data_IF_386805235276
#
_entry.id   IF_386805235276
#
_cell.length_a   1.000
_cell.length_b   1.000
_cell.length_c   1.000
_cell.angle_alpha   90.00
_cell.angle_beta   90.00
_cell.angle_gamma   90.00
#
_symmetry.space_group_name_H-M   'P 1'
#
loop_
_entity.id
_entity.type
_entity.pdbx_description
1 polymer ?
#
# COMPACT_ATOMS: atom_id res chain seq x y z
N UNK A 1 35.67 -71.60 -18.50
CA UNK A 1 36.98 -71.89 -19.80
C UNK A 1 36.53 -71.91 -20.45
N UNK A 2 36.74 -70.92 -21.92
CA UNK A 2 36.81 -71.06 -23.17
C UNK A 2 35.22 -70.66 -23.84
N UNK A 3 35.47 -70.46 -25.39
CA UNK A 3 36.33 -69.57 -25.99
C UNK A 3 35.14 -68.72 -27.22
N UNK A 4 35.80 -67.49 -27.06
CA UNK A 4 35.36 -67.36 -29.37
C UNK A 4 35.97 -67.84 -30.24
N UNK A 5 35.89 -68.15 -30.91
CA UNK A 5 35.62 -67.27 -31.90
C UNK A 5 34.47 -68.10 -33.32
N UNK A 6 34.65 -67.42 -34.11
CA UNK A 6 35.21 -66.99 -35.36
C UNK A 6 34.34 -66.72 -36.58
N UNK A 7 34.50 -65.44 -37.18
CA UNK A 7 34.85 -65.37 -38.48
C UNK A 7 34.32 -65.99 -39.81
N UNK A 8 33.83 -65.24 -41.03
CA UNK A 8 34.39 -63.99 -41.62
C UNK A 8 33.47 -64.16 -42.93
N UNK A 9 33.39 -62.78 -43.34
CA UNK A 9 33.77 -62.22 -45.32
C UNK A 9 32.33 -62.39 -45.56
N UNK A 10 31.98 -61.67 -47.04
CA UNK A 10 32.64 -61.06 -47.23
C UNK A 10 31.19 -60.09 -48.62
N UNK A 11 30.94 -58.41 -48.60
CA UNK A 11 31.14 -57.90 -50.07
C UNK A 11 29.82 -58.04 -51.03
N UNK A 12 29.20 -57.13 -50.95
CA UNK A 12 29.59 -55.77 -51.44
C UNK A 12 28.14 -54.79 -51.87
N UNK A 13 28.06 -53.69 -52.27
CA UNK A 13 26.89 -53.32 -53.11
C UNK A 13 25.82 -51.90 -52.02
N UNK A 14 26.94 -50.70 -52.15
CA UNK A 14 25.85 -49.74 -51.49
C UNK A 14 25.23 -49.08 -52.97
N UNK A 15 23.95 -48.81 -53.03
CA UNK A 15 23.64 -47.86 -53.30
C UNK A 15 22.38 -46.68 -52.87
N UNK A 16 22.40 -45.64 -52.33
CA UNK A 16 21.57 -45.18 -51.32
C UNK A 16 19.94 -44.73 -52.19
N UNK A 17 18.96 -44.79 -51.42
CA UNK A 17 18.38 -43.69 -50.88
C UNK A 17 17.06 -44.44 -49.97
N UNK A 18 17.00 -43.01 -48.99
CA UNK A 18 16.86 -43.73 -47.61
C UNK A 18 14.96 -43.81 -47.64
N UNK A 19 14.82 -44.88 -46.89
CA UNK A 19 13.57 -44.86 -45.79
C UNK A 19 12.27 -44.81 -46.44
N UNK A 20 11.62 -45.45 -46.85
CA UNK A 20 10.06 -46.18 -46.94
C UNK A 20 9.99 -46.63 -45.65
N UNK A 21 9.04 -45.93 -44.51
CA UNK A 21 7.96 -47.63 -43.90
C UNK A 21 6.91 -45.92 -43.47
N UNK A 22 5.86 -46.55 -43.91
CA UNK A 22 5.21 -47.63 -43.85
C UNK A 22 4.45 -47.79 -42.76
N UNK A 23 3.17 -47.56 -42.52
CA UNK A 23 1.78 -48.19 -42.29
C UNK A 23 0.99 -47.72 -42.63
N UNK A 24 -0.23 -48.29 -43.39
CA UNK A 24 -1.67 -48.24 -43.83
C UNK A 24 -2.14 -48.68 -42.65
N UNK A 25 -3.85 -48.35 -42.78
CA UNK A 25 -4.74 -48.22 -41.74
C UNK A 25 -5.23 -47.45 -41.20
N UNK A 26 -5.92 -46.46 -40.46
CA UNK A 26 -7.51 -46.82 -40.84
C UNK A 26 -8.42 -45.39 -41.36
N UNK A 27 -8.78 -45.47 -42.32
CA UNK A 27 -9.31 -44.40 -42.85
C UNK A 27 -10.91 -44.68 -42.53
N UNK A 28 -11.35 -43.90 -40.95
CA UNK A 28 -12.48 -43.90 -40.37
C UNK A 28 -11.88 -43.09 -38.97
N UNK A 29 -11.84 -41.80 -38.62
CA UNK A 29 -11.53 -40.98 -37.79
C UNK A 29 -11.01 -39.71 -37.26
N UNK A 30 -10.53 -38.90 -38.86
CA UNK A 30 -9.63 -37.43 -39.20
C UNK A 30 -10.41 -36.94 -39.98
N UNK A 31 -11.93 -36.94 -39.81
CA UNK A 31 -12.89 -35.72 -40.61
C UNK A 31 -13.89 -35.02 -39.62
N UNK A 32 -13.38 -34.78 -38.66
CA UNK A 32 -14.69 -34.24 -37.30
C UNK A 32 -14.10 -33.15 -36.61
N UNK A 33 -12.71 -33.24 -37.14
CA UNK A 33 -11.65 -32.04 -36.12
C UNK A 33 -11.20 -30.83 -36.87
N UNK A 34 -11.50 -30.58 -38.27
CA UNK A 34 -11.14 -29.18 -38.59
C UNK A 34 -12.37 -28.26 -39.51
N UNK A 35 -13.77 -28.63 -38.95
CA UNK A 35 -14.54 -27.69 -38.63
C UNK A 35 -15.51 -27.19 -37.87
N UNK A 36 -15.02 -27.37 -36.59
CA UNK A 36 -15.41 -26.71 -35.48
C UNK A 36 -14.68 -25.53 -34.65
N UNK A 37 -13.53 -24.98 -35.51
CA UNK A 37 -12.47 -23.38 -34.68
C UNK A 37 -13.31 -22.05 -35.63
N UNK A 38 -14.16 -21.91 -36.52
CA UNK A 38 -14.38 -21.07 -36.85
C UNK A 38 -15.30 -20.18 -36.80
N UNK A 39 -16.30 -20.42 -35.23
CA UNK A 39 -17.72 -19.48 -35.28
C UNK A 39 -17.20 -19.38 -33.23
N UNK A 40 -16.37 -19.87 -33.00
CA UNK A 40 -16.64 -19.31 -31.30
C UNK A 40 -15.68 -18.58 -30.99
N UNK A 41 -14.41 -17.41 -31.47
CA UNK A 41 -13.55 -16.20 -31.42
C UNK A 41 -14.30 -14.76 -32.00
N UNK A 42 -15.62 -14.95 -31.99
CA UNK A 42 -16.60 -13.84 -33.03
C UNK A 42 -17.40 -13.45 -31.77
N UNK A 43 -17.57 -13.94 -30.88
CA UNK A 43 -18.61 -13.56 -29.20
C UNK A 43 -17.28 -12.77 -28.71
N UNK A 44 -16.56 -11.90 -29.74
CA UNK A 44 -16.25 -10.38 -29.67
C UNK A 44 -16.01 -9.21 -28.99
N UNK A 45 -15.16 -9.06 -28.68
CA UNK A 45 -14.30 -7.74 -28.47
C UNK A 45 -15.68 -6.60 -27.92
N UNK A 46 -16.34 -6.70 -29.02
CA UNK A 46 -17.64 -5.42 -29.30
C UNK A 46 -18.26 -5.55 -28.11
N UNK A 47 -18.71 -6.93 -27.68
CA UNK A 47 -19.34 -7.27 -25.95
C UNK A 47 -18.52 -7.05 -25.06
N UNK A 48 -17.72 -6.79 -25.23
CA UNK A 48 -16.60 -6.36 -23.87
C UNK A 48 -16.13 -5.27 -23.75
N UNK A 49 -16.20 -4.64 -25.26
CA UNK A 49 -16.07 -3.14 -24.81
C UNK A 49 -17.73 -2.37 -24.36
N UNK A 50 -18.57 -2.86 -24.87
CA UNK A 50 -19.96 -2.49 -24.49
C UNK A 50 -20.18 -2.70 -23.56
N UNK A 51 -19.90 -3.74 -22.51
CA UNK A 51 -19.32 -4.09 -20.87
C UNK A 51 -19.08 -2.96 -20.35
N UNK A 52 -17.68 -2.90 -20.83
CA UNK A 52 -16.94 -2.02 -19.55
C UNK A 52 -17.35 -0.87 -19.88
N UNK A 53 -17.90 0.07 -21.15
CA UNK A 53 -18.71 0.97 -20.84
C UNK A 53 -20.36 1.43 -19.85
N UNK A 54 -20.80 0.37 -19.92
CA UNK A 54 -21.70 0.49 -18.90
C UNK A 54 -21.32 0.99 -17.27
N UNK A 55 -22.06 1.64 -16.97
CA UNK A 55 -22.19 2.38 -15.56
C UNK A 55 -22.30 1.11 -14.65
N UNK A 56 -21.78 1.14 -13.40
CA UNK A 56 -22.48 0.56 -12.56
C UNK A 56 -23.54 -0.64 -12.36
N UNK A 57 -24.40 0.41 -12.44
CA UNK A 57 -26.32 0.08 -12.10
C UNK A 57 -26.47 -0.38 -13.46
N UNK A 58 -26.16 -0.22 -14.69
CA UNK A 58 -26.07 -1.13 -15.81
C UNK A 58 -26.16 -2.24 -15.89
N UNK A 59 -24.59 -2.66 -15.53
CA UNK A 59 -23.92 -3.82 -15.83
C UNK A 59 -25.11 -4.40 -14.69
N UNK A 60 -25.20 -4.61 -13.20
CA UNK A 60 -26.19 -5.20 -12.37
C UNK A 60 -27.30 -5.34 -13.13
N UNK A 61 -28.26 -4.54 -14.21
CA UNK A 61 -29.33 -4.63 -15.42
C UNK A 61 -28.90 -6.03 -16.45
N UNK A 62 -27.68 -5.36 -16.91
CA UNK A 62 -27.66 -6.52 -17.87
C UNK A 62 -27.33 -7.89 -17.16
N UNK A 63 -27.17 -8.01 -15.76
CA UNK A 63 -26.48 -9.29 -15.54
C UNK A 63 -28.14 -10.34 -15.36
N UNK A 64 -28.90 -9.67 -14.87
CA UNK A 64 -30.08 -10.09 -14.18
C UNK A 64 -31.12 -10.36 -15.07
N UNK A 65 -30.69 -10.43 -16.60
CA UNK A 65 -32.13 -10.38 -17.61
C UNK A 65 -31.47 -11.61 -18.74
N UNK A 66 -30.63 -12.04 -18.59
CA UNK A 66 -29.56 -13.44 -18.82
C UNK A 66 -28.85 -13.75 -18.27
N UNK A 67 -29.25 -15.66 -17.93
CA UNK A 67 -28.01 -16.06 -17.33
C UNK A 67 -26.51 -16.23 -18.35
N UNK A 68 -25.93 -15.60 -17.50
CA UNK A 68 -24.60 -14.93 -18.74
C UNK A 68 -23.58 -16.30 -17.86
N UNK A 69 -23.78 -17.59 -17.41
CA UNK A 69 -22.66 -18.56 -17.45
C UNK A 69 -23.32 -19.67 -18.35
N UNK A 70 -24.21 -19.98 -19.03
CA UNK A 70 -24.34 -20.19 -20.13
C UNK A 70 -22.81 -20.98 -21.01
N UNK A 71 -22.27 -21.90 -20.61
CA UNK A 71 -21.36 -22.29 -22.04
C UNK A 71 -20.09 -21.68 -21.39
N UNK A 72 -19.63 -20.86 -20.39
CA UNK A 72 -18.32 -21.24 -19.86
C UNK A 72 -17.75 -22.20 -19.11
N UNK A 73 -16.06 -22.70 -19.59
CA UNK A 73 -15.43 -24.00 -18.61
C UNK A 73 -14.54 -22.49 -17.70
N UNK A 74 -14.60 -22.96 -16.71
CA UNK A 74 -13.66 -22.17 -15.17
C UNK A 74 -12.66 -22.73 -15.63
N UNK A 75 -11.38 -22.33 -15.51
CA UNK A 75 -10.44 -22.64 -15.84
C UNK A 75 -9.40 -22.56 -14.00
N UNK A 76 -9.18 -23.53 -13.57
CA UNK A 76 -9.21 -23.49 -11.72
C UNK A 76 -7.94 -23.54 -11.57
N UNK A 77 -6.91 -22.75 -11.47
CA UNK A 77 -6.03 -22.00 -10.46
C UNK A 77 -5.96 -20.96 -10.27
N UNK A 78 -6.17 -21.18 -8.61
CA UNK A 78 -5.48 -19.70 -7.82
C UNK A 78 -4.40 -19.91 -7.00
N UNK A 79 -3.16 -19.56 -8.21
CA UNK A 79 -1.89 -19.30 -7.61
C UNK A 79 -1.92 -18.22 -6.21
N UNK A 80 -2.39 -19.03 -5.02
CA UNK A 80 -1.76 -18.23 -3.78
C UNK A 80 -0.42 -17.97 -3.70
N UNK A 81 0.54 -16.94 -4.27
CA UNK A 81 2.10 -16.87 -3.67
C UNK A 81 2.21 -16.51 -2.65
N UNK A 82 3.15 -17.18 -2.18
CA UNK A 82 3.93 -17.04 -0.67
C UNK A 82 3.78 -16.07 -0.31
N UNK A 83 4.32 -14.76 -0.92
CA UNK A 83 4.07 -13.29 -0.60
C UNK A 83 2.77 -12.77 -0.12
N UNK A 84 1.57 -13.46 -0.35
CA UNK A 84 0.05 -13.00 -0.15
C UNK A 84 0.30 -13.20 1.41
N UNK A 85 1.16 -13.91 2.06
CA UNK A 85 0.84 -14.03 3.40
C UNK A 85 1.30 -14.00 4.58
N UNK A 86 1.13 -13.35 5.24
CA UNK A 86 1.93 -12.38 6.29
C UNK A 86 2.09 -13.05 7.50
N UNK A 87 3.31 -13.32 7.36
CA UNK A 87 3.64 -14.36 8.39
C UNK A 87 5.02 -13.28 9.45
N UNK A 88 5.32 -13.71 10.64
CA UNK A 88 6.41 -13.65 11.52
C UNK A 88 7.93 -14.04 11.08
N UNK A 89 8.58 -13.45 12.04
CA UNK A 89 9.84 -13.96 11.56
C UNK A 89 10.07 -15.66 11.50
N UNK A 90 9.28 -16.09 12.61
CA UNK A 90 8.77 -17.46 12.75
C UNK A 90 8.14 -18.38 11.61
N UNK A 91 8.14 -17.55 11.08
CA UNK A 91 6.94 -17.89 9.35
C UNK A 91 5.52 -18.47 9.98
N UNK A 92 4.75 -18.48 11.57
CA UNK A 92 3.70 -18.19 11.58
C UNK A 92 3.03 -17.06 11.42
N UNK A 93 1.64 -17.55 10.55
CA UNK A 93 1.19 -16.95 10.08
C UNK A 93 0.04 -15.97 10.74
N UNK A 94 0.64 -14.59 10.92
CA UNK A 94 0.02 -13.64 11.81
C UNK A 94 -1.27 -12.99 11.38
N UNK A 95 -1.62 -12.88 9.74
CA UNK A 95 -2.81 -12.76 9.06
C UNK A 95 -2.51 -13.23 7.95
N UNK A 96 -3.60 -14.48 8.16
CA UNK A 96 -4.17 -14.44 6.60
C UNK A 96 -4.54 -13.25 5.52
N UNK A 97 -3.95 -13.60 4.36
CA UNK A 97 -5.02 -12.68 4.06
C UNK A 97 -6.14 -12.21 3.71
N UNK A 98 -6.64 -11.20 3.79
CA UNK A 98 -8.21 -11.02 3.42
C UNK A 98 -8.30 -11.28 2.17
N UNK A 99 -8.74 -12.61 1.90
CA UNK A 99 -9.99 -12.64 0.68
C UNK A 99 -10.25 -12.00 0.29
N UNK A 100 -10.32 -10.66 -0.30
CA UNK A 100 -11.15 -9.68 -0.26
C UNK A 100 -11.50 -10.39 -1.46
N UNK A 101 -11.76 -11.13 -1.99
CA UNK A 101 -12.87 -11.46 -2.99
C UNK A 101 -14.05 -10.84 -3.08
N UNK A 102 -14.65 -9.97 -4.19
CA UNK A 102 -15.55 -9.13 -4.19
C UNK A 102 -16.12 -9.79 -4.08
N UNK A 103 -17.54 -8.88 -3.28
CA UNK A 103 -18.57 -9.42 -1.98
C UNK A 103 -20.03 -10.05 -2.82
N UNK A 104 -20.11 -9.71 -4.20
CA UNK A 104 -21.19 -10.07 -5.16
C UNK A 104 -21.02 -11.81 -5.36
N UNK A 105 -22.30 -11.81 -5.28
CA UNK A 105 -22.51 -13.72 -5.77
C UNK A 105 -21.20 -14.25 -5.23
N UNK A 106 -21.03 -14.32 -3.53
CA UNK A 106 -20.41 -14.96 -3.00
C UNK A 106 -20.98 -15.85 -2.40
N UNK A 107 -20.88 -17.09 -2.25
CA UNK A 107 -21.84 -17.92 -1.48
C UNK A 107 -21.41 -18.03 -0.01
N UNK A 108 -20.32 -18.16 0.55
CA UNK A 108 -19.76 -18.14 1.97
C UNK A 108 -20.74 -16.28 2.56
N UNK A 109 -20.44 -15.32 2.11
CA UNK A 109 -21.31 -14.39 2.27
C UNK A 109 -22.61 -14.01 2.77
N UNK A 110 -23.22 -15.01 1.16
CA UNK A 110 -24.74 -15.22 1.47
C UNK A 110 -25.31 -15.85 2.38
N UNK A 111 -24.49 -16.89 2.73
CA UNK A 111 -25.44 -17.63 3.75
C UNK A 111 -24.65 -16.98 4.77
N UNK A 112 -23.35 -16.35 5.43
CA UNK A 112 -23.36 -16.16 6.44
C UNK A 112 -24.36 -14.80 6.60
N UNK A 113 -24.80 -13.67 5.67
CA UNK A 113 -24.80 -12.19 5.95
C UNK A 113 -26.33 -12.27 4.65
N UNK A 114 -25.98 -13.10 4.08
CA UNK A 114 -27.43 -12.49 2.92
C UNK A 114 -28.66 -12.65 3.17
N UNK A 115 -29.39 -13.24 4.53
CA UNK A 115 -30.30 -13.04 5.05
C UNK A 115 -30.27 -11.40 5.73
N UNK A 116 -31.54 -11.00 5.18
CA UNK A 116 -31.90 -9.49 5.47
C UNK A 116 -31.97 -8.47 7.05
N UNK A 117 -30.74 -9.15 7.44
CA UNK A 117 -30.73 -8.76 9.45
C UNK A 117 -29.66 -7.55 9.72
N UNK A 118 -30.28 -7.36 9.98
CA UNK A 118 -29.29 -5.68 10.91
C UNK A 118 -28.05 -6.28 11.20
N UNK A 119 -27.11 -5.71 11.84
CA UNK A 119 -26.00 -5.51 12.43
C UNK A 119 -26.17 -4.95 13.84
N UNK A 120 -26.05 -5.68 14.97
CA UNK A 120 -26.27 -4.78 16.37
C UNK A 120 -24.60 -4.37 15.90
N UNK A 121 -25.02 -2.59 16.85
CA UNK A 121 -23.29 -1.67 16.93
C UNK A 121 -23.93 -1.20 17.90
N UNK A 122 -22.58 -1.21 19.30
CA UNK A 122 -22.62 -0.73 20.42
C UNK A 122 -23.23 0.61 20.95
N UNK A 123 -22.96 1.66 19.92
CA UNK A 123 -23.65 2.94 19.50
C UNK A 123 -25.06 3.10 19.34
N UNK A 124 -25.11 2.41 17.82
CA UNK A 124 -26.18 2.71 17.51
C UNK A 124 -26.92 1.93 17.42
N UNK A 125 -27.10 1.14 18.38
CA UNK A 125 -28.23 -0.02 18.30
C UNK A 125 -28.01 -1.04 16.79
N UNK A 126 -29.32 -1.59 16.29
CA UNK A 126 -29.52 -1.93 15.44
C UNK A 126 -29.49 -1.29 13.76
N UNK A 127 -28.33 -1.77 13.28
CA UNK A 127 -28.25 -0.68 11.86
C UNK A 127 -28.16 -2.25 11.02
N UNK A 128 -28.75 -1.42 9.65
CA UNK A 128 -28.64 -2.06 8.11
C UNK A 128 -27.37 -2.52 7.98
N UNK A 129 -27.04 -3.76 7.37
CA UNK A 129 -25.67 -4.28 7.20
C UNK A 129 -25.42 -3.97 5.87
N UNK A 130 -24.32 -4.23 5.36
CA UNK A 130 -23.60 -3.69 3.41
C UNK A 130 -24.94 -3.94 2.72
N UNK A 131 -24.69 -5.93 3.38
CA UNK A 131 -25.77 -6.09 1.53
C UNK A 131 -26.82 -6.18 1.97
N UNK A 132 -27.59 -5.53 2.86
CA UNK A 132 -29.14 -4.74 3.20
C UNK A 132 -29.19 -3.42 2.73
N UNK A 133 -28.02 -2.51 2.37
CA UNK A 133 -27.77 -1.07 1.50
C UNK A 133 -27.41 -1.49 0.19
N UNK A 134 -26.94 -2.77 -0.67
CA UNK A 134 -26.46 -2.72 -1.56
C UNK A 134 -27.77 -2.63 -2.60
N UNK A 135 -27.52 -2.10 -3.34
CA UNK A 135 -28.22 -1.75 -4.66
C UNK A 135 -28.22 -3.11 -5.39
N UNK A 136 -27.18 -4.03 -5.53
CA UNK A 136 -27.40 -5.19 -5.96
C UNK A 136 -27.72 -6.64 -5.65
N UNK A 137 -27.93 -6.28 -4.42
CA UNK A 137 -28.65 -7.48 -3.54
C UNK A 137 -29.29 -8.94 -4.18
N UNK A 138 -30.40 -8.33 -4.98
CA UNK A 138 -31.33 -9.30 -5.90
C UNK A 138 -30.03 -10.13 -6.70
N UNK A 139 -29.61 -9.24 -7.41
CA UNK A 139 -28.89 -10.23 -8.37
C UNK A 139 -27.84 -10.62 -7.69
N UNK A 140 -26.83 -10.15 -6.34
CA UNK A 140 -25.98 -10.99 -5.72
C UNK A 140 -26.65 -12.48 -4.99
N UNK A 141 -27.82 -12.39 -4.75
CA UNK A 141 -28.49 -13.41 -4.02
C UNK A 141 -28.98 -14.67 -4.85
N UNK A 142 -29.33 -13.92 -6.44
CA UNK A 142 -29.38 -15.28 -7.63
C UNK A 142 -27.99 -15.95 -7.79
N UNK A 143 -27.05 -14.89 -8.05
CA UNK A 143 -25.74 -15.33 -8.27
C UNK A 143 -25.11 -16.65 -7.10
N UNK A 144 -25.36 -16.22 -6.00
CA UNK A 144 -24.84 -17.06 -4.87
C UNK A 144 -25.78 -18.02 -4.69
N UNK A 145 -27.05 -18.20 -4.88
CA UNK A 145 -28.06 -19.98 -4.72
C UNK A 145 -27.80 -20.48 -6.03
N UNK A 146 -27.18 -19.92 -7.35
CA UNK A 146 -26.92 -20.62 -8.70
C UNK A 146 -25.41 -21.51 -8.12
N UNK A 147 -24.64 -20.60 -7.49
CA UNK A 147 -22.88 -20.89 -7.26
C UNK A 147 -23.58 -21.97 -5.79
N UNK A 148 -24.43 -21.99 -5.17
CA UNK A 148 -24.75 -22.99 -3.73
C UNK A 148 -25.17 -24.22 -4.59
N UNK A 149 -25.97 -24.46 -5.92
CA UNK A 149 -26.56 -25.53 -6.51
C UNK A 149 -25.60 -25.69 -7.66
N UNK A 150 -24.41 -25.63 -7.88
CA UNK A 150 -23.27 -26.03 -8.96
C UNK A 150 -22.94 -27.50 -8.97
N UNK A 151 -22.69 -27.70 -7.43
CA UNK A 151 -22.26 -29.45 -8.29
C UNK A 151 -23.54 -29.98 -7.08
N UNK A 152 -23.39 -31.10 -6.88
CA UNK A 152 -24.22 -31.91 -6.14
C UNK A 152 -23.54 -31.57 -4.16
N UNK A 153 -22.05 -32.26 -4.56
CA UNK A 153 -22.02 -31.66 -2.82
C UNK A 153 -22.00 -30.69 -2.38
N UNK A 154 -21.56 -29.52 -3.33
CA UNK A 154 -21.77 -27.86 -2.29
C UNK A 154 -23.03 -27.52 -2.19
N UNK A 155 -24.01 -28.66 -2.72
CA UNK A 155 -25.94 -28.51 -2.50
C UNK A 155 -25.95 -29.45 -1.22
N UNK A 156 -25.28 -30.23 -1.55
CA UNK A 156 -25.24 -31.53 -0.24
C UNK A 156 -25.10 -30.58 1.30
N UNK A 157 -23.56 -30.23 0.89
CA UNK A 157 -23.35 -29.47 2.56
C UNK A 157 -24.08 -28.34 2.41
N UNK A 158 -24.55 -27.75 1.50
CA UNK A 158 -26.24 -26.28 1.70
C UNK A 158 -26.92 -26.76 2.63
N UNK A 159 -27.83 -27.94 2.29
CA UNK A 159 -28.66 -28.61 3.36
C UNK A 159 -28.31 -29.00 4.50
N UNK A 160 -27.27 -29.67 4.24
CA UNK A 160 -26.96 -30.00 6.05
C UNK A 160 -26.33 -29.05 6.97
N UNK A 161 -26.08 -27.82 6.15
CA UNK A 161 -26.11 -26.61 6.73
C UNK A 161 -27.10 -25.74 7.09
N UNK A 162 -28.14 -25.63 6.46
CA UNK A 162 -29.61 -25.55 6.83
C UNK A 162 -30.66 -26.23 7.54
N UNK A 163 -30.04 -27.80 7.88
CA UNK A 163 -30.74 -28.35 8.50
C UNK A 163 -30.00 -28.09 9.68
N UNK A 164 -28.69 -27.89 9.92
CA UNK A 164 -28.07 -27.93 11.42
C UNK A 164 -28.21 -26.32 11.76
N UNK A 165 -29.09 -25.58 11.21
CA UNK A 165 -29.96 -24.21 11.81
C UNK A 165 -29.36 -23.20 10.92
N UNK A 166 -28.25 -23.20 9.74
CA UNK A 166 -27.88 -22.03 9.33
C UNK A 166 -27.63 -20.86 9.91
N UNK A 167 -27.95 -19.87 9.21
CA UNK A 167 -27.26 -18.67 9.52
C UNK A 167 -28.14 -18.41 10.95
N UNK A 168 -29.06 -18.51 11.05
CA UNK A 168 -29.66 -18.45 12.47
C UNK A 168 -28.61 -18.98 13.64
N UNK A 169 -27.97 -20.60 13.74
CA UNK A 169 -27.76 -21.44 14.36
C UNK A 169 -26.38 -20.79 14.67
N UNK A 170 -25.40 -20.18 13.09
CA UNK A 170 -24.34 -19.16 13.92
C UNK A 170 -23.81 -18.07 14.63
N UNK A 171 -24.96 -17.25 15.01
CA UNK A 171 -25.67 -16.44 15.81
C UNK A 171 -26.06 -16.86 17.53
N UNK A 172 -26.80 -18.24 17.01
CA UNK A 172 -26.86 -18.67 18.48
C UNK A 172 -26.23 -19.79 18.82
N UNK A 173 -25.30 -20.00 19.00
CA UNK A 173 -24.33 -21.32 18.89
C UNK A 173 -24.60 -21.90 20.43
N UNK A 174 -25.49 -21.72 21.17
CA UNK A 174 -25.96 -22.02 22.43
C UNK A 174 -27.53 -23.07 21.60
N UNK A 175 -27.70 -22.43 20.84
CA UNK A 175 -29.24 -23.21 20.70
C UNK A 175 -28.90 -24.19 18.84
N UNK A 176 -28.44 -23.94 18.40
CA UNK A 176 -27.79 -24.72 17.34
C UNK A 176 -26.07 -24.94 17.22
N UNK A 177 -25.43 -25.74 17.89
CA UNK A 177 -24.30 -25.89 18.25
C UNK A 177 -23.88 -26.37 17.14
N UNK A 178 -24.15 -27.25 15.96
CA UNK A 178 -23.55 -28.25 15.26
C UNK A 178 -23.40 -26.56 13.80
N UNK A 179 -23.96 -25.78 14.08
CA UNK A 179 -24.38 -24.37 12.74
C UNK A 179 -22.94 -24.32 12.66
N UNK A 180 -21.57 -24.24 13.19
CA UNK A 180 -20.76 -23.58 12.89
C UNK A 180 -19.51 -24.80 12.02
N UNK A 181 -19.84 -25.68 12.99
CA UNK A 181 -18.86 -27.18 11.68
C UNK A 181 -19.73 -27.50 10.63
N UNK A 182 -21.17 -27.03 10.85
CA UNK A 182 -21.31 -27.58 8.89
C UNK A 182 -21.51 -26.37 8.20
N UNK A 183 -21.16 -25.02 8.30
CA UNK A 183 -20.52 -24.34 7.68
C UNK A 183 -19.13 -23.87 7.37
N UNK A 184 -18.41 -24.88 8.22
CA UNK A 184 -17.32 -24.93 8.05
C UNK A 184 -16.96 -25.86 6.80
N UNK A 185 -17.78 -26.89 7.09
CA UNK A 185 -17.60 -28.03 6.14
C UNK A 185 -18.36 -27.57 4.67
N UNK A 186 -19.92 -26.79 4.70
CA UNK A 186 -19.84 -26.00 3.82
C UNK A 186 -18.84 -25.17 2.81
N UNK A 187 -17.68 -24.80 3.31
CA UNK A 187 -16.71 -23.25 3.32
C UNK A 187 -15.69 -24.23 2.52
N UNK A 188 -15.15 -25.82 3.18
CA UNK A 188 -14.60 -26.15 2.68
C UNK A 188 -14.76 -27.05 1.33
N UNK A 189 -15.81 -27.77 1.22
CA UNK A 189 -16.55 -28.32 0.03
C UNK A 189 -16.36 -27.20 -1.12
N UNK A 190 -16.98 -25.44 -1.02
CA UNK A 190 -16.69 -24.84 -2.04
C UNK A 190 -14.94 -24.56 -2.09
N UNK A 191 -14.43 -24.75 -1.93
CA UNK A 191 -12.66 -24.43 -1.51
C UNK A 191 -12.08 -25.45 -2.33
N UNK A 192 -12.67 -26.52 -1.99
CA UNK A 192 -12.05 -28.09 -2.72
C UNK A 192 -12.72 -27.97 -4.57
N UNK A 193 -13.87 -27.16 -4.53
CA UNK A 193 -14.21 -26.93 -6.20
C UNK A 193 -13.15 -25.80 -6.83
N UNK A 194 -12.58 -25.29 -5.89
CA UNK A 194 -12.23 -24.23 -6.51
C UNK A 194 -11.77 -22.65 -6.26
N UNK A 195 -13.12 -22.35 -5.30
CA UNK A 195 -14.15 -21.36 -4.89
C UNK A 195 -14.78 -20.66 -6.30
N UNK A 196 -14.90 -20.01 -5.90
CA UNK A 196 -16.13 -18.67 -7.18
C UNK A 196 -15.23 -17.13 -7.64
N UNK A 197 -15.20 -16.84 -8.93
CA UNK A 197 -14.14 -15.92 -9.32
C UNK A 197 -15.47 -15.27 -10.58
N UNK A 198 -15.30 -13.91 -10.20
CA UNK A 198 -16.04 -12.97 -11.17
C UNK A 198 -14.98 -12.93 -12.23
N UNK A 199 -15.20 -12.32 -13.90
CA UNK A 199 -14.36 -11.46 -14.31
C UNK A 199 -14.33 -9.99 -14.05
N UNK A 200 -15.03 -9.66 -13.03
CA UNK A 200 -15.05 -8.02 -12.13
C UNK A 200 -13.99 -8.26 -11.26
N UNK A 201 -13.73 -9.50 -10.57
CA UNK A 201 -12.55 -9.79 -9.65
C UNK A 201 -11.15 -8.90 -9.61
N UNK A 202 -10.47 -8.75 -10.65
CA UNK A 202 -9.52 -7.35 -11.26
C UNK A 202 -9.78 -6.37 -10.94
N UNK A 203 -10.83 -6.09 -11.24
CA UNK A 203 -11.57 -4.66 -11.72
C UNK A 203 -12.20 -4.29 -9.85
N UNK A 204 -12.54 -5.12 -9.10
CA UNK A 204 -12.79 -4.94 -7.72
C UNK A 204 -11.84 -4.72 -7.01
N UNK A 205 -10.63 -5.89 -7.09
CA UNK A 205 -9.46 -5.52 -6.65
C UNK A 205 -8.53 -4.16 -6.87
N UNK A 206 -8.71 -3.75 -7.95
CA UNK A 206 -8.03 -2.74 -8.05
C UNK A 206 -8.60 -1.20 -7.64
N UNK A 207 -9.86 -1.30 -7.68
CA UNK A 207 -10.42 -0.30 -6.72
C UNK A 207 -10.20 -0.41 -5.50
N UNK A 208 -10.25 -1.51 -4.85
CA UNK A 208 -9.62 -1.49 -3.35
C UNK A 208 -8.55 -1.05 -3.05
N UNK A 209 -7.35 -1.64 -4.05
CA UNK A 209 -6.32 -1.03 -4.02
C UNK A 209 -5.98 0.87 -3.98
N UNK A 210 -6.91 1.07 -5.24
CA UNK A 210 -7.28 2.32 -5.15
C UNK A 210 -7.42 3.00 -3.82
N UNK A 211 -8.30 2.56 -3.20
CA UNK A 211 -8.47 3.31 -1.97
C UNK A 211 -8.40 3.14 -0.68
N UNK A 212 -7.00 2.28 -0.90
CA UNK A 212 -6.02 2.09 -0.10
C UNK A 212 -5.10 2.76 0.10
N UNK A 213 -4.30 3.06 -1.48
CA UNK A 213 -3.66 4.30 -1.36
C UNK A 213 -4.46 5.34 -1.50
N UNK A 214 -5.96 6.19 -1.61
CA UNK A 214 -6.02 7.53 -1.15
C UNK A 214 -6.44 7.16 0.09
N UNK A 215 -6.46 6.37 1.40
CA UNK A 215 -6.72 6.34 3.07
C UNK A 215 -5.03 6.78 2.73
N UNK A 216 -4.29 6.06 2.29
CA UNK A 216 -2.97 6.41 3.35
C UNK A 216 -2.20 7.63 2.93
N UNK A 217 -2.95 8.21 1.32
CA UNK A 217 -2.78 9.70 1.24
C UNK A 217 -3.57 10.54 2.06
N UNK A 218 -4.49 10.70 2.51
CA UNK A 218 -5.52 11.08 3.69
C UNK A 218 -4.55 11.27 4.63
N UNK A 219 -4.05 9.68 4.87
CA UNK A 219 -3.63 9.71 6.60
C UNK A 219 -2.22 10.25 6.69
N UNK A 220 -1.03 10.58 5.51
CA UNK A 220 -0.09 11.62 5.46
C UNK A 220 -0.60 12.96 5.48
N UNK A 221 -1.48 13.87 4.55
CA UNK A 221 -2.25 14.81 4.76
C UNK A 221 -2.93 14.89 6.00
N UNK A 222 -3.00 14.52 6.68
CA UNK A 222 -4.15 14.98 8.05
C UNK A 222 -2.98 15.02 9.03
N UNK A 223 -1.90 14.39 8.70
CA UNK A 223 -0.58 14.01 9.82
C UNK A 223 0.14 15.27 9.81
N UNK A 224 0.08 15.42 8.19
CA UNK A 224 1.31 17.13 7.72
C UNK A 224 0.64 18.37 8.62
N UNK A 225 -0.91 18.41 8.18
CA UNK A 225 -1.85 19.47 8.58
C UNK A 225 -1.94 19.34 10.28
N UNK A 226 -2.06 18.38 10.85
CA UNK A 226 -1.32 18.48 12.14
C UNK A 226 -0.27 18.53 12.60
N UNK A 227 0.53 18.79 12.17
CA UNK A 227 1.90 19.04 12.67
C UNK A 227 1.85 20.56 12.27
N UNK A 228 1.21 20.96 11.13
CA UNK A 228 1.80 22.39 10.94
C UNK A 228 0.86 22.81 12.06
N UNK A 229 -0.37 22.62 12.52
CA UNK A 229 -1.51 23.04 13.50
C UNK A 229 -0.54 23.39 14.91
N UNK A 230 0.01 22.07 15.07
CA UNK A 230 1.15 22.01 17.05
C UNK A 230 2.36 23.08 16.64
N UNK A 231 3.10 23.30 15.91
CA UNK A 231 3.80 24.73 15.74
C UNK A 231 3.43 26.21 15.53
N UNK A 232 2.03 25.93 15.02
CA UNK A 232 1.47 27.43 15.35
C UNK A 232 0.73 27.49 16.63
N UNK A 233 0.98 26.18 17.43
CA UNK A 233 0.38 26.47 18.95
C UNK A 233 2.26 26.84 19.94
N UNK A 234 2.75 26.67 19.19
CA UNK A 234 4.29 26.99 19.88
C UNK A 234 4.81 25.26 20.27
N UNK A 235 4.00 24.11 19.95
CA UNK A 235 4.61 22.63 20.20
C UNK A 235 5.44 22.24 19.26
N UNK A 236 6.78 21.56 20.25
CA UNK A 236 7.78 21.44 19.30
C UNK A 236 7.84 19.69 19.65
N UNK A 237 7.82 18.93 18.63
CA UNK A 237 7.91 17.73 18.60
C UNK A 237 9.88 17.32 18.93
N UNK A 238 9.83 16.23 19.13
CA UNK A 238 11.19 15.86 19.20
C UNK A 238 12.12 15.97 17.86
N UNK A 239 11.31 15.84 17.00
CA UNK A 239 11.61 15.12 15.42
C UNK A 239 11.84 16.61 15.33
N UNK A 240 11.30 17.70 15.32
CA UNK A 240 11.59 19.28 14.96
C UNK A 240 12.65 19.65 15.67
N UNK A 241 13.27 19.33 16.83
CA UNK A 241 14.39 19.60 17.56
C UNK A 241 15.07 19.02 16.61
N UNK A 242 15.31 18.28 16.48
CA UNK A 242 16.39 17.45 15.49
C UNK A 242 16.88 17.85 14.49
N UNK A 243 15.82 18.41 13.48
CA UNK A 243 15.96 19.37 12.08
C UNK A 243 16.44 21.05 12.66
N UNK A 244 15.67 21.43 13.36
CA UNK A 244 17.15 22.71 13.93
C UNK A 244 17.99 22.67 13.93
N UNK A 245 18.25 21.50 14.99
CA UNK A 245 20.15 21.20 15.95
C UNK A 245 20.69 20.52 14.08
N UNK A 246 20.06 19.87 13.18
CA UNK A 246 21.03 19.69 12.08
C UNK A 246 20.98 20.92 11.20
N UNK A 247 20.16 21.75 11.11
CA UNK A 247 20.42 22.99 10.24
C UNK A 247 21.23 24.02 10.70
N UNK A 248 21.33 24.00 12.48
CA UNK A 248 22.17 24.70 13.14
C UNK A 248 23.59 24.01 12.63
N UNK A 249 23.94 22.75 12.71
CA UNK A 249 25.25 22.16 12.42
C UNK A 249 26.06 22.78 10.80
N UNK A 250 24.41 22.75 9.79
CA UNK A 250 24.85 23.12 8.93
C UNK A 250 25.27 24.00 8.26
N UNK A 251 24.63 25.60 9.02
CA UNK A 251 25.15 26.49 8.89
C UNK A 251 26.16 26.93 9.51
N UNK A 252 26.51 26.26 10.34
CA UNK A 252 27.69 26.71 11.35
C UNK A 252 28.82 26.45 10.08
N UNK A 253 28.70 25.25 9.48
CA UNK A 253 29.70 24.60 8.39
C UNK A 253 29.59 25.84 6.67
N UNK A 254 28.72 25.75 6.52
CA UNK A 254 28.37 26.77 5.81
C UNK A 254 29.29 28.50 6.23
N UNK A 255 29.28 28.89 7.50
CA UNK A 255 29.65 30.00 7.72
C UNK A 255 31.02 30.09 7.70
N UNK A 256 31.89 28.77 8.52
CA UNK A 256 32.74 28.45 8.15
C UNK A 256 33.47 28.36 6.80
N UNK A 257 32.65 27.87 5.91
CA UNK A 257 33.14 27.85 4.27
C UNK A 257 33.29 28.76 3.59
N UNK A 258 32.05 29.65 4.16
CA UNK A 258 32.14 31.11 3.34
C UNK A 258 33.09 32.09 3.90
N UNK A 259 33.76 32.02 5.16
CA UNK A 259 33.98 33.14 5.64
C UNK A 259 35.23 33.17 5.18
N UNK A 260 36.00 32.31 4.16
CA UNK A 260 37.74 32.94 2.71
C UNK A 260 36.44 33.33 1.89
N UNK A 261 35.53 33.75 1.51
CA UNK A 261 35.44 34.07 0.20
C UNK A 261 35.46 35.50 0.09
N UNK A 262 35.62 36.05 -1.36
CA UNK A 262 35.72 37.35 -1.50
C UNK A 262 34.79 38.24 -1.63
N UNK A 263 34.66 39.29 -1.65
CA UNK A 263 33.62 40.49 -1.58
C UNK A 263 32.53 40.33 0.20
N UNK A 264 32.81 39.40 0.86
CA UNK A 264 31.66 39.46 2.20
C UNK A 264 31.85 40.60 2.82
N UNK A 265 30.68 40.63 3.28
CA UNK A 265 30.80 42.19 4.90
C UNK A 265 31.83 41.70 5.40
N UNK A 266 32.45 43.02 6.18
CA UNK A 266 33.46 42.90 7.25
C UNK A 266 32.79 42.40 8.71
N UNK A 267 31.85 41.81 8.72
CA UNK A 267 31.17 41.22 9.57
C UNK A 267 31.14 39.33 9.50
N UNK A 268 31.19 39.17 8.05
CA UNK A 268 30.96 38.23 7.87
C UNK A 268 32.10 37.36 7.59
N UNK A 269 32.97 37.60 7.12
CA UNK A 269 34.05 37.85 6.49
C UNK A 269 35.65 37.19 7.67
N UNK A 270 36.36 36.40 7.51
CA UNK A 270 37.56 36.27 8.86
C UNK A 270 37.09 35.88 9.86
N UNK A 271 36.15 35.30 10.17
CA UNK A 271 35.42 34.64 11.31
C UNK A 271 36.43 33.37 11.46
N UNK A 272 36.23 33.21 13.21
CA UNK A 272 37.43 32.58 13.81
C UNK A 272 36.28 31.19 14.32
N UNK A 273 36.59 30.04 14.26
CA UNK A 273 35.43 28.45 13.87
C UNK A 273 34.47 29.04 15.36
N UNK A 274 35.13 28.77 16.56
CA UNK A 274 34.15 29.22 17.51
C UNK A 274 33.15 30.65 17.67
N UNK A 275 33.50 31.34 16.89
CA UNK A 275 32.90 32.61 16.46
C UNK A 275 31.67 32.36 15.29
N UNK A 276 31.65 31.04 14.28
CA UNK A 276 31.04 30.51 13.91
C UNK A 276 29.64 29.84 14.91
N UNK A 277 30.30 28.87 15.29
CA UNK A 277 29.53 27.82 16.15
C UNK A 277 28.76 29.23 17.28
N UNK A 278 28.73 30.22 17.38
CA UNK A 278 27.97 30.92 18.92
C UNK A 278 27.29 31.77 17.55
N UNK A 279 27.40 32.27 16.72
CA UNK A 279 26.65 32.51 15.56
C UNK A 279 25.44 31.49 15.10
N UNK A 280 25.53 30.17 14.95
CA UNK A 280 25.04 29.33 14.70
C UNK A 280 23.98 28.92 15.93
N UNK A 281 24.25 28.78 16.97
CA UNK A 281 23.52 28.49 18.21
C UNK A 281 22.50 30.17 18.84
N UNK A 282 23.34 31.44 17.93
CA UNK A 282 21.86 32.38 18.04
C UNK A 282 21.18 32.23 17.18
N UNK A 283 21.35 31.89 15.99
CA UNK A 283 20.55 31.29 14.68
C UNK A 283 19.65 30.78 15.66
N UNK A 284 20.01 29.45 16.02
CA UNK A 284 19.21 28.25 16.63
C UNK A 284 17.99 28.60 17.70
N UNK A 285 18.69 29.60 18.85
CA UNK A 285 17.72 29.74 19.89
C UNK A 285 16.72 30.99 19.29
N UNK A 286 17.38 31.79 18.32
CA UNK A 286 16.14 32.71 17.70
C UNK A 286 15.06 32.00 16.95
N UNK A 287 15.72 31.07 16.06
CA UNK A 287 14.47 30.37 15.43
C UNK A 287 13.36 29.81 16.70
N UNK A 288 13.66 29.32 17.30
CA UNK A 288 13.14 28.25 18.37
C UNK A 288 11.71 29.51 18.93
N UNK A 289 12.54 30.39 19.52
CA UNK A 289 11.58 31.61 19.93
C UNK A 289 10.63 32.37 18.73
N UNK A 290 11.54 32.33 17.53
CA UNK A 290 10.22 32.78 16.65
C UNK A 290 8.89 32.26 16.22
N UNK A 291 9.30 31.07 16.34
CA UNK A 291 8.21 29.81 16.05
C UNK A 291 7.17 29.78 17.30
N UNK A 292 8.01 29.69 18.58
CA UNK A 292 7.16 30.11 19.69
C UNK A 292 5.93 31.49 19.86
N UNK A 293 6.17 32.33 19.01
CA UNK A 293 6.29 33.65 19.18
C UNK A 293 6.94 34.09 20.53
N UNK A 294 7.63 33.62 21.01
CA UNK A 294 8.06 34.29 21.72
C UNK A 294 8.90 35.90 21.63
N UNK A 295 9.22 36.67 22.34
CA UNK A 295 10.39 38.06 22.30
C UNK A 295 11.14 37.42 21.91
N UNK A 296 11.87 38.01 20.77
CA UNK A 296 13.15 37.99 19.83
C UNK A 296 14.30 39.05 20.21
N UNK A 297 14.87 39.33 21.12
CA UNK A 297 15.67 40.21 21.63
C UNK A 297 17.15 39.17 22.46
N UNK A 298 18.54 40.43 22.42
CA UNK A 298 19.65 39.85 22.65
C UNK A 298 19.61 39.28 24.19
N UNK A 299 18.76 39.49 24.93
CA UNK A 299 18.90 39.55 26.53
C UNK A 299 17.84 38.22 26.18
N UNK A 300 17.08 38.17 26.23
CA UNK A 300 16.08 36.82 26.01
C UNK A 300 16.99 35.70 25.40
N UNK A 301 17.57 35.64 24.23
CA UNK A 301 18.61 35.07 23.56
C UNK A 301 19.12 34.43 24.34
N UNK A 302 20.64 35.51 25.09
CA UNK A 302 21.36 34.90 26.20
C UNK A 302 20.73 34.23 27.56
N UNK A 303 19.77 34.41 27.67
CA UNK A 303 19.74 33.86 28.98
C UNK A 303 18.87 31.95 28.45
N UNK A 304 18.43 31.78 26.94
CA UNK A 304 17.92 30.69 26.64
C UNK A 304 19.35 29.80 25.77
N UNK A 305 20.45 30.75 25.74
CA UNK A 305 21.55 30.26 25.21
C UNK A 305 22.76 29.28 26.43
N UNK A 306 22.48 30.08 27.97
CA UNK A 306 22.91 29.65 29.35
C UNK A 306 22.06 28.33 29.58
N UNK A 307 21.04 28.26 29.54
CA UNK A 307 19.81 27.58 29.70
C UNK A 307 20.39 26.21 29.09
N UNK A 308 20.20 26.16 27.58
CA UNK A 308 20.51 25.22 26.96
C UNK A 308 22.13 24.83 26.91
N UNK A 309 22.84 25.49 27.33
CA UNK A 309 24.07 25.39 27.55
C UNK A 309 24.91 25.80 28.26
N UNK A 310 24.71 25.21 29.66
CA UNK A 310 25.73 26.04 31.01
C UNK A 310 26.85 25.95 30.94
N UNK A 311 27.36 24.68 30.44
CA UNK A 311 28.90 24.53 30.21
C UNK A 311 29.72 25.07 29.27
N UNK A 312 29.19 25.95 28.13
CA UNK A 312 29.54 26.27 27.03
C UNK A 312 29.35 27.76 27.72
N UNK A 313 28.08 28.08 28.15
CA UNK A 313 27.62 29.37 28.46
C UNK A 313 27.40 29.55 29.81
N UNK A 314 28.62 30.17 30.70
CA UNK A 314 28.26 30.26 31.83
C UNK A 314 27.29 31.68 32.46
N UNK A 315 26.11 31.42 33.46
CA UNK A 315 25.64 32.80 33.59
C UNK A 315 26.34 33.61 34.26
N UNK A 316 27.32 33.66 34.46
CA UNK A 316 28.44 34.74 34.83
C UNK A 316 28.68 35.61 34.07
N UNK A 317 29.01 35.27 32.78
CA UNK A 317 29.16 35.96 31.54
C UNK A 317 27.64 36.73 31.21
N UNK A 318 26.91 36.84 31.57
CA UNK A 318 25.47 37.20 30.97
C UNK A 318 25.65 38.52 29.98
N UNK A 319 25.77 39.63 30.41
CA UNK A 319 26.28 40.78 30.27
C UNK A 319 27.25 40.79 29.10
N UNK A 320 27.76 39.93 29.08
CA UNK A 320 29.25 39.81 27.61
C UNK A 320 28.49 39.13 26.30
N UNK A 321 27.94 37.89 27.00
CA UNK A 321 27.01 37.08 25.96
C UNK A 321 26.03 38.14 24.97
N UNK A 322 25.27 38.39 25.87
CA UNK A 322 24.25 39.69 25.04
C UNK A 322 24.92 40.85 24.53
N UNK A 323 25.88 41.25 24.76
CA UNK A 323 26.33 42.17 23.92
C UNK A 323 26.88 41.16 22.75
N UNK A 324 27.34 40.20 22.85
CA UNK A 324 27.78 39.48 21.50
C UNK A 324 26.72 38.75 20.61
N UNK A 325 25.39 38.76 21.07
CA UNK A 325 24.29 37.84 20.85
C UNK A 325 23.64 39.05 20.12
N UNK A 326 24.00 40.35 20.24
CA UNK A 326 23.43 41.25 19.42
C UNK A 326 24.10 41.81 18.48
N UNK A 327 25.20 41.35 18.43
CA UNK A 327 26.36 41.62 17.06
C UNK A 327 26.18 40.05 16.84
N UNK A 328 26.02 39.08 16.93
CA UNK A 328 25.54 38.06 16.36
C UNK A 328 24.00 38.35 15.44
N UNK A 329 22.81 38.16 15.89
CA UNK A 329 22.13 38.55 15.61
C UNK A 329 22.14 39.50 14.17
N UNK A 330 22.99 40.54 14.51
CA UNK A 330 22.84 41.42 12.62
C UNK A 330 23.99 40.78 11.90
N UNK A 331 24.93 39.66 12.50
CA UNK A 331 25.15 39.23 11.77
C UNK A 331 24.50 37.78 11.27
N UNK A 332 23.51 37.52 11.67
CA UNK A 332 22.58 36.37 11.19
C UNK A 332 21.64 37.09 9.78
N UNK A 333 21.33 38.39 10.10
CA UNK A 333 20.52 39.18 9.01
C UNK A 333 21.10 39.16 8.00
N UNK A 334 22.50 39.64 8.43
CA UNK A 334 23.14 39.82 6.88
C UNK A 334 23.27 38.02 6.53
N UNK A 335 23.92 37.42 6.43
CA UNK A 335 23.82 35.95 6.05
C UNK A 335 22.52 35.29 5.56
N UNK A 336 21.08 35.72 6.19
CA UNK A 336 20.23 35.33 5.19
C UNK A 336 19.89 36.56 4.52
N UNK A 337 20.50 37.37 3.59
CA UNK A 337 20.36 38.54 2.90
C UNK A 337 21.17 38.89 2.25
N UNK A 338 22.44 38.46 2.06
CA UNK A 338 23.52 38.70 1.45
C UNK A 338 23.75 37.73 0.12
N UNK A 339 23.94 37.81 -0.96
CA UNK A 339 23.75 36.99 -1.69
C UNK A 339 25.33 37.07 -2.39
N UNK A 340 26.00 35.92 -2.42
CA UNK A 340 27.44 36.14 -3.10
C UNK A 340 27.71 36.26 -4.26
N UNK A 341 28.61 37.28 -4.70
CA UNK A 341 28.33 37.52 -6.60
C UNK A 341 28.52 35.97 -7.52
N UNK A 342 27.72 35.35 -8.09
CA UNK A 342 27.24 34.68 -8.92
C UNK A 342 26.84 33.43 -8.81
N UNK A 343 25.97 33.57 -7.09
CA UNK A 343 24.64 32.85 -6.37
C UNK A 343 23.45 33.57 -6.65
N UNK A 344 22.89 32.75 -6.56
CA UNK A 344 20.98 33.20 -6.54
C UNK A 344 20.89 33.37 -5.01
N UNK A 345 21.46 32.28 -4.36
CA UNK A 345 20.81 32.60 -2.76
C UNK A 345 21.71 32.99 -1.86
N UNK A 346 21.30 33.49 -0.59
CA UNK A 346 22.19 33.69 0.37
C UNK A 346 22.67 33.25 1.17
N UNK A 347 24.14 33.53 1.53
CA UNK A 347 24.60 32.04 2.33
C UNK A 347 24.04 31.27 3.23
N UNK A 348 22.70 32.08 4.20
CA UNK A 348 21.91 31.56 5.50
C UNK A 348 20.55 31.32 4.31
N UNK A 349 19.59 30.25 3.63
CA UNK A 349 18.46 30.85 3.20
C UNK A 349 17.76 30.64 4.35
N UNK A 350 16.32 31.27 4.15
CA UNK A 350 15.41 31.46 5.47
C UNK A 350 15.13 30.35 5.88
N UNK A 351 14.87 30.18 7.11
CA UNK A 351 14.62 28.87 6.86
C UNK A 351 12.91 28.89 7.25
N UNK A 352 12.36 27.78 6.56
CA UNK A 352 10.80 27.63 6.82
C UNK A 352 10.50 26.76 7.06
N UNK A 353 9.99 26.43 8.26
CA UNK A 353 9.84 24.91 9.04
C UNK A 353 8.44 24.27 8.33
N UNK A 354 7.96 25.25 7.20
CA UNK A 354 6.52 23.92 6.59
C UNK A 354 7.29 23.81 5.54
N UNK A 355 8.35 23.94 4.84
CA UNK A 355 9.17 22.95 3.86
C UNK A 355 10.38 21.90 4.72
N UNK A 356 10.91 22.59 5.71
CA UNK A 356 11.50 21.86 6.16
C UNK A 356 11.18 20.10 6.44
N UNK A 357 9.87 20.44 7.12
CA UNK A 357 9.24 19.22 7.72
C UNK A 357 8.67 18.48 6.61
N UNK A 358 8.26 19.01 5.24
CA UNK A 358 7.92 18.58 4.07
C UNK A 358 9.04 17.68 3.69
N UNK A 359 10.24 18.30 3.60
CA UNK A 359 11.00 17.57 3.37
C UNK A 359 11.93 16.23 3.86
N UNK A 360 11.07 16.62 5.22
CA UNK A 360 11.82 15.44 6.07
C UNK A 360 10.83 14.26 5.84
N UNK A 361 9.65 14.22 5.46
CA UNK A 361 8.64 13.34 4.90
C UNK A 361 8.81 12.57 3.50
N UNK A 362 9.94 13.55 2.65
CA UNK A 362 10.66 12.75 1.28
C UNK A 362 11.68 11.75 1.67
N UNK A 363 12.48 12.16 2.32
CA UNK A 363 13.73 11.45 3.51
C UNK A 363 13.12 10.24 3.75
N UNK A 364 12.28 10.21 4.30
CA UNK A 364 11.81 8.41 4.94
C UNK A 364 11.53 7.74 3.97
N UNK A 365 12.55 7.07 3.48
CA UNK A 365 11.62 6.04 2.41
C UNK A 365 10.56 5.33 3.39
N UNK A 366 9.29 5.27 2.32
CA UNK A 366 8.72 4.14 3.01
C UNK A 366 8.93 2.96 2.37
N UNK A 367 9.72 2.38 3.73
CA UNK A 367 10.12 1.03 4.04
C UNK A 367 9.01 0.30 3.73
N UNK A 368 8.72 -0.68 2.70
CA UNK A 368 7.24 -1.31 2.57
C UNK A 368 7.30 -2.38 3.52
#
# INVERSE_FOLDING_TARGET
MQQKPTRLRRESGYWMRSFNAGRKENKRGKQKELHHISWRSAMSEKRLRELFSLTPKQKVRHWAGHDPWQGMRLDNKVQISMNAVLRDNDCHIIRMPLLMKPCFGQPTAYVRHGGSQPISHPRFGTVKSRCMRCLASDACERVAKARLSVTPDIKSAFVRFGQAGGSFGLKNPSVCPTAQREFDGLVSVIVSHGGFRSGNDTAALAELDSREVERKRREAENKRLARRKAIKRGYFTTEFLDLLEREREEREIQLVLASSWDGLPRNVGRIRNHSAQITADVWFVRECKRIRGEDVNPASIARALINKWPDIYPSSNFNSLRQRTKTDLARVDTLERFIVKGSSKPIWPRFDLAVALDELDLITPYTP
#
